data_IF_799073865423
#
_entry.id   IF_799073865423
#
_cell.length_a   1.000
_cell.length_b   1.000
_cell.length_c   1.000
_cell.angle_alpha   90.00
_cell.angle_beta   90.00
_cell.angle_gamma   90.00
#
_symmetry.space_group_name_H-M   'P 1'
#
loop_
_entity.id
_entity.type
_entity.pdbx_description
1 polymer ?
#
# COMPACT_ATOMS: atom_id res chain seq x y z
N UNK A 1 13.81 11.97 8.72
CA UNK A 1 13.06 10.51 9.14
C UNK A 1 11.89 9.95 8.50
N UNK A 2 12.14 8.93 7.43
CA UNK A 2 10.79 8.54 7.08
C UNK A 2 10.18 7.38 8.41
N UNK A 3 9.37 8.02 8.74
CA UNK A 3 8.67 6.66 9.50
C UNK A 3 8.41 5.58 9.00
N UNK A 4 9.23 4.70 9.01
CA UNK A 4 8.89 3.07 8.70
C UNK A 4 7.39 2.35 9.02
N UNK A 5 6.98 3.15 10.41
CA UNK A 5 5.42 2.69 10.56
C UNK A 5 4.36 3.06 9.28
N UNK A 6 4.21 4.43 8.89
CA UNK A 6 3.30 5.05 7.85
C UNK A 6 3.76 4.31 6.77
N UNK A 7 4.52 3.28 6.31
CA UNK A 7 4.69 2.70 4.89
C UNK A 7 4.03 1.28 4.96
N UNK A 8 4.10 0.65 6.28
CA UNK A 8 3.98 -0.58 6.60
C UNK A 8 2.40 -0.52 7.35
N UNK A 9 1.70 0.47 7.88
CA UNK A 9 0.74 0.93 7.83
C UNK A 9 -0.89 0.94 6.33
N UNK A 10 -0.27 1.28 5.47
CA UNK A 10 -0.07 1.25 4.04
C UNK A 10 -0.47 -0.08 3.44
N UNK A 11 0.49 -0.79 3.74
CA UNK A 11 0.45 -2.62 3.43
C UNK A 11 -0.58 -2.88 4.31
N UNK A 12 -0.78 -2.85 5.47
CA UNK A 12 -1.65 -3.26 6.33
C UNK A 12 -2.75 -2.99 5.97
N UNK A 13 -3.18 -1.78 5.49
CA UNK A 13 -4.70 -1.40 4.57
C UNK A 13 -4.32 -2.38 3.13
N UNK A 14 -3.60 -2.73 2.35
CA UNK A 14 -3.75 -3.30 1.25
C UNK A 14 -4.37 -4.51 1.40
N UNK A 15 -3.44 -5.60 2.30
CA UNK A 15 -3.69 -6.58 2.90
C UNK A 15 -5.30 -6.73 3.25
N UNK A 16 -5.54 -5.52 4.84
CA UNK A 16 -7.07 -6.25 5.02
C UNK A 16 -7.66 -5.78 3.86
N UNK A 17 -8.06 -5.31 2.57
CA UNK A 17 -8.46 -4.50 1.44
C UNK A 17 -8.27 -5.89 0.81
N UNK A 18 -7.52 -7.01 0.71
CA UNK A 18 -7.58 -8.17 0.12
C UNK A 18 -8.64 -9.21 0.63
N UNK A 19 -8.49 -8.95 2.19
CA UNK A 19 -8.62 -9.74 2.91
C UNK A 19 -10.08 -9.75 2.86
N UNK A 20 -10.90 -8.69 2.99
CA UNK A 20 -12.46 -8.34 2.92
C UNK A 20 -12.90 -8.72 1.28
N UNK A 21 -12.14 -8.67 0.37
CA UNK A 21 -12.67 -8.90 -1.09
C UNK A 21 -12.57 -10.25 -1.14
N UNK A 22 -12.36 -11.31 -0.16
CA UNK A 22 -11.68 -12.63 -0.20
C UNK A 22 -10.85 -12.97 -1.34
N UNK A 23 -10.04 -11.76 -1.52
CA UNK A 23 -8.83 -12.53 -2.19
C UNK A 23 -7.37 -12.98 -2.44
N UNK A 24 -6.66 -13.69 -2.77
CA UNK A 24 -5.44 -13.87 -1.59
C UNK A 24 -4.57 -13.54 -1.46
N UNK A 25 -4.12 -12.87 -0.51
CA UNK A 25 -3.20 -12.31 -0.20
C UNK A 25 -1.68 -12.76 -0.81
N UNK A 26 -1.19 -11.87 -1.74
CA UNK A 26 -0.30 -12.61 -2.41
C UNK A 26 1.00 -11.30 -2.50
N UNK A 27 2.41 -10.92 -2.57
CA UNK A 27 3.02 -9.87 -3.20
C UNK A 27 2.75 -9.22 -3.99
N UNK A 28 2.11 -9.47 -5.56
CA UNK A 28 1.72 -9.14 -6.79
C UNK A 28 0.49 -8.25 -6.34
N UNK A 29 -0.65 -8.65 -5.42
CA UNK A 29 -1.87 -8.70 -5.44
C UNK A 29 -1.92 -7.11 -4.34
N UNK A 30 -1.01 -7.41 -3.47
CA UNK A 30 -0.43 -6.08 -2.64
C UNK A 30 -0.23 -5.13 -3.04
N UNK A 31 0.78 -4.61 -4.39
CA UNK A 31 1.34 -4.31 -4.52
C UNK A 31 -0.06 -3.45 -6.09
N UNK A 32 -0.88 -4.43 -6.36
CA UNK A 32 -1.88 -4.18 -7.07
C UNK A 32 -2.73 -2.85 -6.41
N UNK A 33 -3.27 -3.22 -5.34
CA UNK A 33 -4.33 -2.67 -4.18
C UNK A 33 -3.58 -1.93 -3.43
N UNK A 34 -1.74 -1.38 -3.36
CA UNK A 34 -1.30 -0.11 -3.25
C UNK A 34 -1.31 1.07 -4.69
N UNK A 35 -1.09 0.10 -5.48
CA UNK A 35 -0.98 1.28 -7.15
C UNK A 35 -2.53 1.50 -7.58
N UNK A 36 -3.55 1.22 -6.88
CA UNK A 36 -5.05 1.53 -7.13
C UNK A 36 -5.15 2.65 -5.96
N UNK A 37 -4.44 2.78 -4.56
CA UNK A 37 -4.51 3.73 -4.00
C UNK A 37 -3.71 4.71 -4.25
N UNK A 38 -2.39 4.78 -5.12
CA UNK A 38 -1.55 5.91 -5.36
C UNK A 38 -2.39 6.62 -5.85
N UNK A 39 -3.38 5.98 -7.04
CA UNK A 39 -3.88 6.54 -8.09
C UNK A 39 -5.26 7.63 -7.56
N UNK A 40 -6.13 6.89 -6.30
CA UNK A 40 -6.89 7.87 -5.51
C UNK A 40 -6.40 8.70 -5.10
N UNK A 41 -5.52 9.14 -4.34
CA UNK A 41 -4.18 9.64 -3.32
C UNK A 41 -4.23 10.80 -3.80
N UNK A 42 -4.56 11.90 -3.52
CA UNK A 42 -4.38 13.24 -3.08
C UNK A 42 -3.57 14.17 -2.52
N UNK A 43 -3.04 13.63 -1.60
CA UNK A 43 -1.98 14.02 -0.25
C UNK A 43 -0.41 14.00 -1.33
N UNK A 44 0.08 15.20 -1.17
CA UNK A 44 1.42 14.38 -2.16
C UNK A 44 2.30 13.88 -1.33
N UNK A 45 2.29 13.80 0.44
CA UNK A 45 3.31 13.29 1.41
C UNK A 45 2.53 11.57 1.32
N UNK A 46 1.33 11.50 1.03
CA UNK A 46 0.91 10.23 1.43
C UNK A 46 0.87 9.34 -0.12
N UNK A 47 0.99 10.13 -0.95
CA UNK A 47 1.69 9.27 -2.11
C UNK A 47 2.99 8.96 -2.48
N UNK A 48 4.08 9.80 -1.51
CA UNK A 48 5.39 9.34 -1.36
C UNK A 48 5.36 7.99 -0.73
N UNK A 49 4.73 7.98 0.86
CA UNK A 49 4.40 7.03 1.19
C UNK A 49 4.34 5.69 0.88
N UNK A 50 3.03 5.77 0.02
CA UNK A 50 2.40 4.46 -0.47
C UNK A 50 3.65 4.02 -1.72
N UNK A 51 4.43 5.16 -2.64
CA UNK A 51 5.93 4.62 -3.30
C UNK A 51 6.24 4.00 -2.45
N UNK A 52 6.82 4.83 -1.52
CA UNK A 52 7.90 3.98 -0.58
C UNK A 52 7.15 2.48 0.04
N UNK A 53 6.14 2.29 0.55
CA UNK A 53 5.53 1.09 0.65
C UNK A 53 5.33 -0.25 -0.89
N UNK A 54 5.42 0.38 -2.06
CA UNK A 54 5.26 -0.64 -2.91
C UNK A 54 6.94 -0.60 -3.62
N UNK A 55 7.89 0.33 -2.75
CA UNK A 55 9.04 0.04 -3.31
C UNK A 55 9.58 -1.32 -2.42
N UNK A 56 9.44 -1.01 -1.18
CA UNK A 56 9.60 -2.40 0.01
C UNK A 56 9.19 -3.65 -0.41
N UNK A 57 7.56 -4.00 -0.86
CA UNK A 57 7.47 -4.66 -1.81
C UNK A 57 8.08 -5.45 -2.95
N UNK A 58 8.65 -4.28 -4.09
CA UNK A 58 9.66 -4.52 -4.92
C UNK A 58 10.75 -5.57 -5.31
#
# INVERSE_FOLDING_TARGET
>A
MCDLSVQHCHIGKAVEALFYDAESVTRLKVIGKLSLMLREESDPVRKNEIVIAITILS
#
